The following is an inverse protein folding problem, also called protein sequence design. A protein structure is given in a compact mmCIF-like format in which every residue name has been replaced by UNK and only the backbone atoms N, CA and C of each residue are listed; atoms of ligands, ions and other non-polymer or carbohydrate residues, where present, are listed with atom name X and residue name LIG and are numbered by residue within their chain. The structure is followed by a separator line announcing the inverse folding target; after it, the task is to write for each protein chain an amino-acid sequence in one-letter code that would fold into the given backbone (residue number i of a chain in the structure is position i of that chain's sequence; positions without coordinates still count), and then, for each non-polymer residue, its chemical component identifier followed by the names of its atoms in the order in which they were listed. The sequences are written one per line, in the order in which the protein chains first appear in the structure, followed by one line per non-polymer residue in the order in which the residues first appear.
data_IF_100714512428
#
_entry.id   IF_100714512428
#
_cell.length_a   1.000
_cell.length_b   1.000
_cell.length_c   1.000
_cell.angle_alpha   90.00
_cell.angle_beta   90.00
_cell.angle_gamma   90.00
#
_symmetry.space_group_name_H-M   'P 1'
#
loop_
_entity.id
_entity.type
_entity.pdbx_description
1 polymer ?
#
# COMPACT_ATOMS: atom_id res chain seq x y z
N UNK A 1 9.29 -12.06 -9.75
CA UNK A 1 9.87 -11.10 -10.70
C UNK A 1 9.11 -9.95 -11.10
N UNK A 2 7.45 -10.06 -11.37
CA UNK A 2 6.67 -8.73 -11.27
C UNK A 2 7.47 -7.76 -10.17
N UNK A 3 7.43 -7.92 -9.26
CA UNK A 3 7.75 -6.28 -8.09
C UNK A 3 9.31 -5.77 -8.59
N UNK A 4 10.13 -7.07 -8.60
CA UNK A 4 11.68 -6.29 -9.48
C UNK A 4 11.02 -5.53 -10.70
N UNK A 5 10.53 -5.89 -11.44
CA UNK A 5 10.22 -5.45 -13.08
C UNK A 5 8.85 -4.16 -12.52
N UNK A 6 8.53 -4.38 -12.15
CA UNK A 6 7.83 -3.20 -11.25
C UNK A 6 8.70 -1.82 -10.74
N UNK A 7 9.67 -2.63 -9.91
CA UNK A 7 10.91 -1.27 -9.19
C UNK A 7 11.43 -0.63 -10.05
N UNK A 8 12.10 -1.48 -10.96
CA UNK A 8 12.34 -1.24 -12.23
C UNK A 8 11.96 0.04 -12.91
N UNK A 9 10.91 -0.09 -13.31
CA UNK A 9 10.22 1.08 -13.89
C UNK A 9 9.85 2.17 -12.94
N UNK A 10 10.26 1.79 -11.39
CA UNK A 10 10.03 3.28 -11.11
C UNK A 10 11.26 4.11 -11.13
N UNK A 11 12.22 3.43 -10.88
CA UNK A 11 13.35 4.08 -10.77
C UNK A 11 13.71 4.85 -12.09
N UNK A 12 13.15 4.66 -13.18
CA UNK A 12 13.21 4.96 -14.71
C UNK A 12 12.23 6.39 -14.90
N UNK A 13 10.69 5.92 -13.88
CA UNK A 13 9.69 7.20 -13.77
C UNK A 13 10.44 7.82 -13.44
N UNK A 14 11.08 7.63 -12.21
CA UNK A 14 11.36 8.48 -11.26
C UNK A 14 12.88 9.71 -11.85
N UNK A 15 14.13 8.98 -12.57
CA UNK A 15 14.55 9.29 -13.39
C UNK A 15 14.60 10.28 -14.56
N UNK A 16 13.52 9.67 -15.31
CA UNK A 16 12.59 10.96 -16.49
C UNK A 16 11.61 11.99 -15.90
N UNK A 17 11.83 12.08 -14.07
CA UNK A 17 10.55 13.01 -13.50
C UNK A 17 8.95 13.15 -13.38
N UNK A 18 9.01 11.78 -14.26
CA UNK A 18 7.26 11.24 -14.11
C UNK A 18 6.51 11.38 -12.82
N UNK A 19 7.46 10.92 -12.03
CA UNK A 19 7.45 10.68 -10.79
C UNK A 19 7.77 11.61 -9.50
N UNK A 20 7.79 12.41 -8.45
CA UNK A 20 8.71 12.89 -7.44
C UNK A 20 9.50 11.89 -6.56
N UNK A 21 8.33 10.86 -6.11
CA UNK A 21 9.31 9.81 -5.65
C UNK A 21 8.57 8.45 -5.52
N UNK A 22 9.45 7.66 -4.88
CA UNK A 22 8.42 6.24 -4.48
C UNK A 22 9.49 5.37 -2.89
N UNK A 23 8.69 4.43 -2.51
CA UNK A 23 9.33 4.17 -1.49
C UNK A 23 8.76 2.44 -1.72
N UNK A 24 9.27 1.62 -0.67
CA UNK A 24 9.29 0.19 -0.71
C UNK A 24 8.32 -0.41 0.51
N UNK A 25 7.87 -1.33 0.29
CA UNK A 25 7.04 -1.92 1.89
C UNK A 25 6.64 -1.36 2.80
N UNK A 26 5.66 -0.32 2.01
CA UNK A 26 4.90 0.82 3.05
C UNK A 26 4.19 0.10 3.85
N UNK A 27 4.12 0.39 5.14
CA UNK A 27 3.04 -0.34 6.28
C UNK A 27 2.26 1.07 7.15
N UNK A 28 0.87 0.26 6.88
CA UNK A 28 -0.56 1.24 6.91
C UNK A 28 -1.02 -0.27 8.44
N UNK A 29 -1.20 1.04 9.57
CA UNK A 29 -2.06 0.50 10.36
C UNK A 29 -3.61 0.75 10.16
N UNK A 30 -4.15 0.18 9.88
CA UNK A 30 -5.75 -0.37 9.61
C UNK A 30 -6.58 -0.22 10.92
N UNK A 31 -6.07 -1.05 11.70
CA UNK A 31 -6.81 -1.41 13.30
C UNK A 31 -5.71 -0.89 14.15
N UNK A 32 -6.22 0.20 15.14
CA UNK A 32 -4.74 -0.39 16.41
C UNK A 32 -5.27 -1.08 17.06
N UNK A 33 -3.49 -1.58 17.70
CA UNK A 33 -3.90 -2.74 18.35
C UNK A 33 -4.86 -2.42 19.75
N UNK A 34 -5.33 -3.05 20.84
CA UNK A 34 -6.53 -2.37 22.01
C UNK A 34 -6.41 -3.51 22.91
N UNK A 35 -6.62 -3.22 23.83
CA UNK A 35 -6.87 -4.16 25.15
C UNK A 35 -7.88 -3.77 25.36
N UNK A 36 -8.95 -5.55 25.78
CA UNK A 36 -10.31 -5.74 26.02
C UNK A 36 -10.26 -6.78 26.44
N UNK A 37 -10.91 -7.05 27.92
CA UNK A 37 -11.32 -7.89 28.96
C UNK A 37 -9.54 -8.43 29.12
N UNK A 38 -8.86 -7.66 29.23
CA UNK A 38 -7.66 -8.07 29.93
C UNK A 38 -6.58 -8.70 29.00
N UNK A 39 -7.22 -8.82 27.70
CA UNK A 39 -6.46 -9.22 26.65
C UNK A 39 -6.27 -8.49 25.30
N UNK A 40 -4.45 -8.50 25.24
CA UNK A 40 -3.99 -7.17 24.22
C UNK A 40 -4.26 -8.12 22.91
N UNK A 41 -5.03 -6.91 21.66
CA UNK A 41 -5.11 -7.75 20.38
C UNK A 41 -4.07 -6.86 19.72
N UNK A 42 -3.39 -7.46 19.16
CA UNK A 42 -2.31 -6.66 17.84
C UNK A 42 -2.79 -5.84 17.12
N UNK A 43 -2.66 -4.83 16.24
CA UNK A 43 -3.38 -4.13 15.13
C UNK A 43 -3.32 -4.89 14.13
N UNK A 44 -4.15 -4.48 13.13
CA UNK A 44 -4.00 -4.71 11.88
C UNK A 44 -3.50 -4.18 11.19
N UNK A 45 -2.56 -4.77 10.25
CA UNK A 45 -1.70 -3.90 9.75
C UNK A 45 -1.41 -4.45 8.13
N UNK A 46 -1.78 -3.37 6.96
CA UNK A 46 -1.67 -3.84 5.56
C UNK A 46 -0.01 -3.20 5.01
N UNK A 47 0.67 -4.13 4.20
CA UNK A 47 1.69 -3.57 3.93
C UNK A 47 1.85 -3.72 2.51
N UNK A 48 1.84 -2.77 1.76
CA UNK A 48 1.89 -2.82 0.19
C UNK A 48 3.39 -2.96 -0.50
N UNK A 49 3.19 -2.84 -1.74
CA UNK A 49 4.80 -3.56 -2.14
C UNK A 49 5.35 -2.11 -2.16
N UNK A 50 4.44 -1.06 -2.68
CA UNK A 50 5.25 0.45 -3.04
C UNK A 50 4.35 1.40 -2.86
N UNK A 51 4.67 2.39 -2.53
CA UNK A 51 4.22 3.80 -2.18
C UNK A 51 4.92 4.84 -3.10
N UNK A 52 4.07 5.57 -4.14
CA UNK A 52 4.36 6.54 -5.33
C UNK A 52 3.77 7.80 -4.93
N UNK A 53 4.53 8.95 -4.57
CA UNK A 53 4.43 10.22 -4.59
C UNK A 53 4.22 10.71 -6.16
N UNK A 54 3.46 11.63 -6.32
CA UNK A 54 3.01 11.99 -8.12
C UNK A 54 3.84 13.25 -7.60
N UNK A 55 3.67 13.65 -8.90
CA UNK A 55 4.12 15.58 -9.26
C UNK A 55 3.04 16.58 -8.43
N UNK A 56 1.71 15.77 -8.24
CA UNK A 56 0.58 16.89 -8.08
C UNK A 56 0.20 16.94 -6.55
N UNK A 57 1.36 16.27 -6.25
CA UNK A 57 1.01 16.05 -4.72
C UNK A 57 0.00 14.66 -4.15
N UNK A 58 -0.74 13.75 -5.01
CA UNK A 58 -1.35 12.78 -4.48
C UNK A 58 -0.45 11.55 -4.44
N UNK A 59 -0.83 10.80 -3.45
CA UNK A 59 -0.09 9.14 -3.16
C UNK A 59 -0.44 7.67 -3.72
N UNK A 60 0.12 7.39 -4.30
CA UNK A 60 -0.42 5.98 -4.83
C UNK A 60 0.32 4.75 -4.21
N UNK A 61 -0.44 3.95 -3.66
CA UNK A 61 -0.34 3.02 -2.78
C UNK A 61 -0.11 1.35 -3.77
N UNK A 62 0.76 0.64 -4.39
CA UNK A 62 0.49 -0.45 -5.06
C UNK A 62 0.99 -1.80 -4.64
N UNK A 63 0.11 -2.42 -5.39
CA UNK A 63 -0.12 -3.70 -4.69
C UNK A 63 0.07 -4.88 -5.52
N UNK A 64 0.91 -5.81 -5.96
CA UNK A 64 1.17 -6.62 -6.87
C UNK A 64 0.46 -7.75 -6.54
N UNK A 65 -1.06 -8.35 -7.27
CA UNK A 65 -1.30 -9.40 -6.84
C UNK A 65 -2.03 -10.20 -8.38
N UNK A 66 -1.12 -11.73 -8.01
CA UNK A 66 -1.74 -12.93 -8.90
C UNK A 66 -3.76 -13.07 -8.22
N UNK A 67 -3.71 -13.07 -7.81
CA UNK A 67 -5.27 -13.29 -6.97
C UNK A 67 -5.79 -12.88 -5.46
N UNK A 68 -6.69 -12.41 -5.65
CA UNK A 68 -7.61 -11.52 -4.64
C UNK A 68 -7.60 -12.30 -3.44
N UNK A 69 -7.18 -12.65 -2.36
CA UNK A 69 -7.67 -13.15 -1.24
C UNK A 69 -8.94 -12.53 -0.49
N UNK A 70 -9.93 -13.16 0.06
CA UNK A 70 -10.63 -12.75 1.20
C UNK A 70 -10.16 -11.74 1.74
N UNK A 71 -8.95 -12.39 2.69
CA UNK A 71 -8.59 -11.08 4.01
C UNK A 71 -7.80 -9.89 3.16
N UNK A 72 -7.39 -10.34 1.92
CA UNK A 72 -6.80 -8.90 1.00
C UNK A 72 -8.58 -8.20 0.96
N UNK A 73 -9.61 -8.77 0.68
CA UNK A 73 -10.77 -7.61 0.22
C UNK A 73 -10.77 -7.14 1.34
N UNK A 74 -11.09 -7.74 2.53
CA UNK A 74 -11.25 -7.42 4.36
C UNK A 74 -10.58 -6.19 4.08
N UNK A 75 -9.65 -6.00 3.68
CA UNK A 75 -8.02 -5.60 4.29
C UNK A 75 -7.47 -4.16 2.87
N UNK A 76 -8.16 -4.39 2.42
CA UNK A 76 -8.67 -3.62 1.42
C UNK A 76 -9.71 -2.22 1.80
N UNK A 77 -10.93 -2.84 2.13
CA UNK A 77 -11.59 -2.39 2.52
C UNK A 77 -11.56 -1.41 3.64
N UNK A 78 -11.02 -2.11 4.83
CA UNK A 78 -10.31 -0.68 6.10
C UNK A 78 -9.51 0.21 5.64
N UNK A 79 -8.37 -0.35 4.54
CA UNK A 79 -7.48 0.57 4.29
C UNK A 79 -8.27 1.38 3.47
N UNK A 80 -9.04 1.64 2.53
CA UNK A 80 -10.32 2.64 1.71
C UNK A 80 -10.62 3.35 2.79
N UNK A 81 -11.68 3.06 3.74
CA UNK A 81 -12.25 3.69 4.40
C UNK A 81 -11.03 4.20 5.53
N UNK A 82 -10.07 3.91 5.99
CA UNK A 82 -9.48 4.63 7.07
C UNK A 82 -8.19 5.60 6.27
N UNK A 83 -7.90 5.67 5.08
CA UNK A 83 -6.97 6.14 4.59
C UNK A 83 -7.48 6.69 3.05
N UNK A 84 -9.19 7.85 3.29
CA UNK A 84 -9.14 8.56 2.15
C UNK A 84 -9.23 9.41 1.08
N UNK A 85 -7.32 9.72 1.45
CA UNK A 85 -6.50 10.52 0.70
C UNK A 85 -5.29 9.50 0.13
N UNK A 86 -5.21 8.49 0.26
CA UNK A 86 -4.27 7.56 -0.46
C UNK A 86 -5.08 6.41 -1.54
N UNK A 87 -4.84 6.53 -2.78
CA UNK A 87 -5.28 5.71 -4.21
C UNK A 87 -4.41 4.44 -3.97
N UNK A 88 -5.45 3.23 -3.56
CA UNK A 88 -5.14 1.65 -3.39
C UNK A 88 -5.25 1.23 -5.00
N UNK A 89 -3.77 0.92 -5.71
CA UNK A 89 -3.97 0.01 -6.79
C UNK A 89 -3.20 -1.08 -6.81
N UNK A 90 -4.38 -1.75 -7.19
CA UNK A 90 -3.65 -3.64 -7.41
C UNK A 90 -3.58 -3.67 -8.86
N UNK A 91 -2.20 -4.87 -9.17
CA UNK A 91 -2.01 -4.46 -10.69
C UNK A 91 -1.35 -6.11 -10.06
N UNK A 92 -2.24 -6.64 -11.52
CA UNK A 92 -2.28 -8.39 -11.85
C UNK A 92 -0.73 -9.18 -12.03
#
# INVERSE_FOLDING_TARGET
QKEAEYYCRLKLLKQAGEIKDFGLQPRYVLQPGFEKNGEKFKPITYIADFVIVNNDGTTDVVDIKGVETQIFKIKRKLFEYKYPDLSLKVVK
#
